data_IF_213835519372
#
_entry.id   IF_213835519372
#
_cell.length_a   1.000
_cell.length_b   1.000
_cell.length_c   1.000
_cell.angle_alpha   90.00
_cell.angle_beta   90.00
_cell.angle_gamma   90.00
#
_symmetry.space_group_name_H-M   'P 1'
#
loop_
_entity.id
_entity.type
_entity.pdbx_description
1 polymer ?
#
# COMPACT_ATOMS: atom_id res chain seq x y z
N UNK A 1 -62.15 49.77 -28.55
CA UNK A 1 -61.28 49.96 -29.81
C UNK A 1 -59.65 50.17 -29.09
N UNK A 2 -59.01 49.20 -29.24
CA UNK A 2 -58.15 49.12 -30.66
C UNK A 2 -57.23 49.89 -30.50
N UNK A 3 -55.69 50.06 -30.26
CA UNK A 3 -55.23 48.33 -30.49
C UNK A 3 -53.29 49.22 -30.28
N UNK A 4 -52.55 48.23 -30.08
CA UNK A 4 -51.66 48.24 -30.70
C UNK A 4 -49.92 48.70 -30.94
N UNK A 5 -48.57 48.34 -30.48
CA UNK A 5 -47.95 47.91 -30.99
C UNK A 5 -46.32 47.86 -30.20
N UNK A 6 -45.78 47.18 -29.94
CA UNK A 6 -44.48 46.65 -29.73
C UNK A 6 -43.09 47.88 -29.92
N UNK A 7 -42.01 47.40 -28.82
CA UNK A 7 -40.85 47.15 -29.10
C UNK A 7 -40.24 46.00 -27.68
N UNK A 8 -39.41 45.12 -28.25
CA UNK A 8 -38.85 44.06 -27.48
C UNK A 8 -36.83 44.55 -27.80
N UNK A 9 -36.26 44.43 -26.81
CA UNK A 9 -35.14 44.31 -26.51
C UNK A 9 -35.05 44.50 -25.18
N UNK A 10 -34.32 43.63 -24.01
CA UNK A 10 -33.05 42.40 -24.84
C UNK A 10 -33.20 41.60 -22.92
N UNK A 11 -33.36 40.91 -23.03
CA UNK A 11 -32.90 39.27 -22.34
C UNK A 11 -32.05 38.88 -22.15
N UNK A 12 -31.07 39.02 -22.18
CA UNK A 12 -29.82 38.08 -22.28
C UNK A 12 -29.86 37.49 -21.31
N UNK A 13 -30.26 36.10 -20.75
CA UNK A 13 -30.07 35.25 -20.08
C UNK A 13 -29.05 34.83 -19.66
N UNK A 14 -27.96 35.16 -18.31
CA UNK A 14 -27.02 34.50 -18.19
C UNK A 14 -26.65 33.21 -18.17
N UNK A 15 -26.47 32.24 -19.10
CA UNK A 15 -26.85 31.51 -19.10
C UNK A 15 -25.51 30.66 -18.39
N UNK A 16 -25.26 30.98 -17.44
CA UNK A 16 -24.48 29.85 -16.21
C UNK A 16 -24.29 28.07 -17.14
N UNK A 17 -23.25 28.04 -17.45
CA UNK A 17 -22.52 26.87 -18.39
C UNK A 17 -23.14 25.90 -17.22
N UNK A 18 -23.76 24.85 -17.62
CA UNK A 18 -23.87 23.36 -16.58
C UNK A 18 -22.71 22.57 -16.74
N UNK A 19 -21.60 22.68 -16.22
CA UNK A 19 -21.02 21.71 -16.36
C UNK A 19 -21.47 19.92 -16.53
N UNK A 20 -21.21 19.28 -17.50
CA UNK A 20 -22.03 18.00 -17.57
C UNK A 20 -21.84 16.78 -16.38
N UNK A 21 -22.94 17.19 -15.51
CA UNK A 21 -22.72 15.85 -14.38
C UNK A 21 -22.77 14.38 -15.20
N UNK A 22 -21.67 13.55 -14.75
CA UNK A 22 -21.77 11.88 -15.76
C UNK A 22 -23.14 11.66 -15.84
N UNK A 23 -23.49 11.03 -16.69
CA UNK A 23 -25.02 10.04 -16.45
C UNK A 23 -24.70 8.80 -15.31
N UNK A 24 -25.77 8.93 -15.46
CA UNK A 24 -26.02 7.77 -14.25
C UNK A 24 -25.52 6.40 -14.50
N UNK A 25 -25.97 6.50 -15.91
CA UNK A 25 -24.93 4.74 -16.70
C UNK A 25 -23.35 4.95 -16.51
N UNK A 26 -23.01 6.23 -16.82
CA UNK A 26 -21.59 6.31 -16.75
C UNK A 26 -20.87 6.09 -15.10
N UNK A 27 -22.33 6.37 -14.25
CA UNK A 27 -21.40 6.43 -12.62
C UNK A 27 -21.46 5.17 -12.46
N UNK A 28 -22.68 4.63 -12.52
CA UNK A 28 -22.40 2.94 -12.30
C UNK A 28 -21.51 2.25 -13.01
N UNK A 29 -21.08 2.33 -14.14
CA UNK A 29 -19.80 1.54 -14.63
C UNK A 29 -18.38 2.14 -14.50
N UNK A 30 -18.56 3.06 -13.67
CA UNK A 30 -17.19 3.58 -12.61
C UNK A 30 -16.95 2.77 -11.59
N UNK A 31 -18.32 2.67 -10.83
CA UNK A 31 -18.05 2.39 -9.77
C UNK A 31 -18.03 0.64 -9.94
N UNK A 32 -18.58 0.25 -10.96
CA UNK A 32 -18.47 -1.55 -11.33
C UNK A 32 -16.93 -1.56 -11.50
N UNK A 33 -16.78 -0.80 -11.88
CA UNK A 33 -14.66 -1.32 -13.06
C UNK A 33 -14.16 -0.83 -11.59
N UNK A 34 -14.45 -0.23 -10.56
CA UNK A 34 -13.46 0.40 -9.80
C UNK A 34 -13.58 -0.31 -8.37
N UNK A 35 -14.89 -1.37 -8.10
CA UNK A 35 -15.29 -1.64 -7.01
C UNK A 35 -13.62 -2.46 -6.51
N UNK A 36 -13.19 -3.64 -7.40
CA UNK A 36 -11.92 -4.57 -7.00
C UNK A 36 -10.66 -3.40 -6.02
N UNK A 37 -11.15 -1.93 -6.43
CA UNK A 37 -9.96 -0.95 -6.14
C UNK A 37 -10.12 -0.72 -4.41
N UNK A 38 -11.56 -0.68 -3.82
CA UNK A 38 -11.86 -1.08 -2.41
C UNK A 38 -11.41 -2.35 -1.61
N UNK A 39 -11.20 -3.66 -2.06
CA UNK A 39 -11.12 -4.87 -1.75
C UNK A 39 -9.55 -4.52 -1.81
N UNK A 40 -8.71 -3.74 -2.78
CA UNK A 40 -7.23 -4.03 -2.23
C UNK A 40 -6.94 -2.78 -1.27
N UNK A 41 -7.60 -1.72 -1.10
CA UNK A 41 -7.99 -0.56 -0.50
C UNK A 41 -7.62 -1.19 1.37
N UNK A 42 -9.05 -2.05 1.59
CA UNK A 42 -9.33 -2.56 2.30
C UNK A 42 -8.04 -3.93 3.30
N UNK A 43 -7.88 -4.97 2.59
CA UNK A 43 -6.92 -5.78 2.53
C UNK A 43 -5.98 -5.30 2.80
N UNK A 44 -5.02 -3.72 2.10
CA UNK A 44 -3.91 -3.26 2.98
C UNK A 44 -3.89 -2.36 3.76
N UNK A 45 -5.24 -2.07 4.60
CA UNK A 45 -5.33 -1.43 5.52
C UNK A 45 -5.32 -2.75 7.08
N UNK A 46 -6.29 -4.06 6.68
CA UNK A 46 -6.12 -4.66 7.70
C UNK A 46 -4.52 -5.44 7.98
N UNK A 47 -3.64 -4.99 7.32
CA UNK A 47 -2.27 -5.52 7.91
C UNK A 47 -1.88 -5.15 8.75
N UNK A 48 -2.38 -3.76 8.97
CA UNK A 48 -2.00 -2.47 10.22
C UNK A 48 -3.15 -2.55 11.06
N UNK A 49 -3.93 -3.15 11.08
CA UNK A 49 -5.13 -3.14 12.19
C UNK A 49 -4.93 -4.20 13.05
N UNK A 50 -5.93 -4.55 14.31
CA UNK A 50 -5.98 -6.16 15.43
C UNK A 50 -7.34 -6.19 14.40
N UNK A 51 -7.19 -7.68 15.03
CA UNK A 51 -8.36 -8.20 14.63
C UNK A 51 -9.23 -8.76 14.91
N UNK A 52 -9.72 -7.59 15.65
CA UNK A 52 -11.39 -7.57 16.65
C UNK A 52 -12.11 -6.69 15.23
N UNK A 53 -11.57 -5.89 14.34
CA UNK A 53 -12.18 -4.74 13.10
C UNK A 53 -12.55 -6.06 12.04
N UNK A 54 -14.11 -5.98 11.54
CA UNK A 54 -14.61 -6.61 10.76
C UNK A 54 -14.03 -6.15 9.07
N UNK A 55 -13.82 -7.14 8.50
CA UNK A 55 -13.64 -6.61 6.89
C UNK A 55 -14.78 -5.88 6.02
N UNK A 56 -15.44 -6.09 6.76
CA UNK A 56 -17.03 -6.55 5.89
C UNK A 56 -17.42 -5.08 6.51
N UNK A 57 -16.49 -4.25 7.41
CA UNK A 57 -17.48 -3.32 7.64
C UNK A 57 -16.86 -1.93 7.08
N UNK A 58 -15.33 -1.85 7.21
CA UNK A 58 -14.70 -1.16 6.64
C UNK A 58 -14.96 -1.56 4.72
N UNK A 59 -15.56 -2.69 4.50
CA UNK A 59 -15.76 -2.63 3.03
C UNK A 59 -17.07 -2.10 2.67
N UNK A 60 -18.04 -2.03 3.37
CA UNK A 60 -18.97 -1.45 3.21
C UNK A 60 -18.76 0.07 3.33
N UNK A 61 -18.09 0.87 4.17
CA UNK A 61 -17.44 2.55 4.08
C UNK A 61 -17.09 2.39 2.67
N UNK A 62 -15.77 1.54 2.59
CA UNK A 62 -15.02 1.86 1.15
C UNK A 62 -16.19 2.05 -0.13
N UNK A 63 -16.94 1.09 -0.02
CA UNK A 63 -17.91 1.11 -0.96
C UNK A 63 -19.15 2.32 -0.90
N UNK A 64 -19.86 2.71 0.25
CA UNK A 64 -20.03 3.79 -0.11
C UNK A 64 -19.43 5.21 -0.21
N UNK A 65 -17.92 4.88 -0.02
CA UNK A 65 -17.32 6.55 -0.36
C UNK A 65 -16.55 6.33 -2.34
N UNK A 66 -16.91 4.94 -2.11
CA UNK A 66 -16.45 4.94 -4.27
C UNK A 66 -17.91 5.41 -4.48
N UNK A 67 -19.05 5.46 -4.58
CA UNK A 67 -20.20 5.82 -5.17
C UNK A 67 -20.53 6.85 -4.87
N UNK A 68 -20.40 7.96 -3.50
CA UNK A 68 -20.04 8.92 -2.91
C UNK A 68 -18.94 10.10 -4.30
N UNK A 69 -17.83 9.38 -4.27
CA UNK A 69 -16.44 9.75 -5.26
C UNK A 69 -17.07 9.59 -6.58
N UNK A 70 -17.69 8.38 -7.58
CA UNK A 70 -18.03 8.58 -8.43
C UNK A 70 -18.95 9.80 -8.78
N UNK A 71 -20.04 10.04 -7.99
CA UNK A 71 -20.71 11.20 -8.03
C UNK A 71 -20.28 12.39 -7.94
N UNK A 72 -19.15 12.70 -7.19
CA UNK A 72 -18.54 13.98 -6.89
C UNK A 72 -17.36 14.03 -8.01
N UNK A 73 -16.84 13.08 -8.55
CA UNK A 73 -15.88 13.46 -9.76
C UNK A 73 -16.21 14.42 -11.14
N UNK A 74 -15.12 15.08 -11.33
CA UNK A 74 -15.29 15.98 -12.57
C UNK A 74 -13.87 15.64 -13.39
N UNK A 75 -14.57 15.19 -14.39
CA UNK A 75 -13.61 14.55 -15.78
C UNK A 75 -12.74 15.61 -15.94
N UNK A 76 -13.11 16.95 -16.43
CA UNK A 76 -12.40 18.39 -16.62
C UNK A 76 -11.11 19.02 -15.87
N UNK A 77 -11.17 17.81 -14.31
CA UNK A 77 -10.42 18.66 -13.72
C UNK A 77 -9.11 18.08 -14.07
N UNK A 78 -8.98 17.26 -14.85
CA UNK A 78 -7.40 16.46 -15.16
C UNK A 78 -7.03 15.15 -14.32
N UNK A 79 -7.84 15.17 -13.17
CA UNK A 79 -7.11 13.96 -12.56
C UNK A 79 -8.17 12.81 -12.48
N UNK A 80 -7.53 11.50 -13.05
CA UNK A 80 -7.81 10.23 -13.00
C UNK A 80 -8.60 9.62 -11.74
N UNK A 81 -9.89 8.98 -12.35
CA UNK A 81 -10.90 8.58 -10.87
C UNK A 81 -10.15 8.02 -9.83
N UNK A 82 -9.61 6.78 -10.66
CA UNK A 82 -9.05 6.11 -9.62
C UNK A 82 -8.59 6.85 -8.29
N UNK A 83 -7.30 7.73 -8.85
CA UNK A 83 -6.48 8.47 -7.56
C UNK A 83 -7.61 9.38 -6.81
N UNK A 84 -8.90 10.26 -7.52
CA UNK A 84 -9.85 10.89 -6.49
C UNK A 84 -10.56 9.97 -5.73
N UNK A 85 -10.68 8.84 -6.26
CA UNK A 85 -11.31 7.76 -5.59
C UNK A 85 -10.68 7.06 -4.28
N UNK A 86 -9.35 6.89 -4.11
CA UNK A 86 -8.61 6.21 -3.59
C UNK A 86 -8.50 7.43 -2.33
N UNK A 87 -8.50 8.31 -2.09
CA UNK A 87 -8.42 9.10 -0.96
C UNK A 87 -9.43 9.14 -0.28
N UNK A 88 -10.28 9.04 -1.13
CA UNK A 88 -12.27 9.62 -0.35
C UNK A 88 -12.40 7.88 0.08
N UNK A 89 -11.77 6.67 -0.64
CA UNK A 89 -12.29 5.92 0.06
C UNK A 89 -11.27 5.61 1.46
N UNK A 90 -10.19 5.39 1.21
CA UNK A 90 -8.82 5.72 2.51
C UNK A 90 -9.50 6.59 3.63
N UNK A 91 -9.44 7.82 3.37
CA UNK A 91 -10.60 8.92 3.94
C UNK A 91 -11.89 7.77 5.39
N UNK A 92 -12.67 7.84 4.16
CA UNK A 92 -13.55 7.28 4.68
C UNK A 92 -13.72 5.61 5.44
N UNK A 93 -12.32 4.53 5.24
CA UNK A 93 -12.42 3.86 5.70
C UNK A 93 -11.73 4.17 7.50
N UNK A 94 -10.29 5.50 7.04
CA UNK A 94 -10.33 5.74 8.42
C UNK A 94 -11.22 6.10 9.32
N UNK A 95 -12.36 7.05 8.73
CA UNK A 95 -13.57 7.36 9.67
C UNK A 95 -14.20 6.19 10.21
N UNK A 96 -14.22 5.34 9.42
CA UNK A 96 -14.97 4.40 9.64
C UNK A 96 -14.65 3.57 11.45
N UNK A 97 -13.01 3.51 11.41
CA UNK A 97 -11.91 2.82 12.03
C UNK A 97 -12.42 3.82 13.56
N UNK A 98 -12.35 4.77 13.29
CA UNK A 98 -12.62 5.75 14.21
C UNK A 98 -13.79 5.47 14.85
N UNK A 99 -14.74 5.36 14.13
CA UNK A 99 -16.57 5.36 15.03
C UNK A 99 -16.01 3.92 15.81
N UNK A 100 -15.73 3.04 15.24
CA UNK A 100 -15.22 1.39 15.77
C UNK A 100 -14.84 1.87 17.13
N UNK A 101 -13.73 3.07 17.48
CA UNK A 101 -13.12 3.38 18.68
C UNK A 101 -12.24 2.33 18.62
N UNK A 102 -11.27 2.15 17.76
CA UNK A 102 -10.05 1.26 16.91
C UNK A 102 -9.31 1.28 18.12
N UNK A 103 -8.83 2.21 18.48
CA UNK A 103 -7.59 2.53 19.84
C UNK A 103 -8.37 2.81 20.84
N UNK A 104 -9.12 1.33 21.47
CA UNK A 104 -9.50 0.89 22.55
C UNK A 104 -9.32 2.32 24.04
N UNK A 105 -10.40 2.29 24.26
CA UNK A 105 -10.08 3.26 25.88
C UNK A 105 -9.06 2.41 26.67
N UNK A 106 -9.31 1.23 26.74
CA UNK A 106 -8.29 0.31 27.33
C UNK A 106 -7.14 0.20 26.51
N UNK A 107 -7.03 -0.01 25.30
CA UNK A 107 -5.27 0.32 24.59
C UNK A 107 -4.75 1.71 25.30
N UNK A 108 -5.08 2.90 25.37
CA UNK A 108 -4.67 3.95 25.75
C UNK A 108 -4.57 4.50 27.31
N UNK A 109 -5.59 3.44 28.03
CA UNK A 109 -5.56 3.29 29.08
C UNK A 109 -4.10 2.37 29.71
N UNK A 110 -3.81 1.77 29.15
CA UNK A 110 -3.04 0.51 29.62
C UNK A 110 -1.38 1.29 28.99
N UNK A 111 -1.72 1.95 27.45
CA UNK A 111 -0.56 2.70 27.63
C UNK A 111 0.13 3.68 28.99
N UNK A 112 -0.98 4.46 29.01
CA UNK A 112 -1.15 5.37 30.26
C UNK A 112 -0.44 5.06 31.34
N UNK A 113 -1.21 4.14 31.78
CA UNK A 113 -0.47 2.61 33.03
C UNK A 113 0.56 2.75 32.69
N UNK A 114 1.41 1.88 31.44
CA UNK A 114 2.61 1.79 31.20
C UNK A 114 3.26 2.28 31.57
N UNK A 115 3.52 3.68 30.97
CA UNK A 115 4.65 4.70 30.64
C UNK A 115 4.30 5.39 32.45
N UNK A 116 3.15 5.32 33.55
CA UNK A 116 3.19 5.91 34.40
C UNK A 116 4.02 4.83 35.92
N UNK A 117 3.68 3.52 35.47
CA UNK A 117 4.84 2.96 35.70
C UNK A 117 6.47 2.75 35.99
N UNK A 118 7.30 3.05 34.44
CA UNK A 118 8.09 3.23 33.80
C UNK A 118 8.63 4.08 34.77
N UNK A 119 7.36 5.69 34.35
CA UNK A 119 8.72 6.96 35.09
C UNK A 119 8.36 6.33 36.58
N UNK A 120 8.15 5.67 37.36
CA UNK A 120 7.84 5.42 38.63
C UNK A 120 8.95 4.83 39.06
N UNK A 121 9.47 3.65 38.66
CA UNK A 121 10.35 2.68 38.13
C UNK A 121 11.72 3.40 37.88
N UNK A 122 11.53 4.23 36.84
CA UNK A 122 13.13 5.33 36.66
C UNK A 122 13.65 6.28 37.69
N UNK A 123 12.18 6.27 38.72
CA UNK A 123 12.49 7.49 39.74
C UNK A 123 13.25 6.58 40.72
N UNK A 124 12.63 5.32 41.28
CA UNK A 124 13.04 4.08 42.40
C UNK A 124 14.34 3.70 41.81
N UNK A 125 14.76 3.87 40.76
CA UNK A 125 15.93 2.66 40.25
C UNK A 125 17.11 3.69 40.02
N UNK A 126 16.90 4.51 39.61
CA UNK A 126 17.70 5.88 38.90
C UNK A 126 18.56 4.61 37.65
N UNK A 127 18.17 4.18 36.74
CA UNK A 127 18.11 3.99 35.64
C UNK A 127 17.15 3.52 35.07
N UNK A 128 16.87 2.94 33.28
CA UNK A 128 15.92 2.47 32.87
C UNK A 128 15.59 1.04 32.96
N UNK A 129 13.99 0.78 33.51
CA UNK A 129 13.55 -0.42 33.57
C UNK A 129 13.47 -1.26 32.89
N UNK A 130 14.18 -2.40 33.14
CA UNK A 130 13.93 -3.82 31.74
C UNK A 130 12.72 -3.83 31.62
N UNK A 131 12.36 -4.51 30.64
CA UNK A 131 11.08 -5.36 30.27
C UNK A 131 10.37 -5.77 31.18
N UNK A 132 11.48 -7.20 31.78
CA UNK A 132 10.93 -7.85 32.81
C UNK A 132 10.79 -7.12 33.97
N UNK A 133 11.29 -6.39 34.53
CA UNK A 133 10.94 -5.71 36.04
C UNK A 133 9.73 -4.44 35.90
N UNK A 134 9.25 -4.09 34.37
CA UNK A 134 8.13 -3.53 34.00
C UNK A 134 7.21 -4.01 33.99
N UNK A 135 6.97 -5.34 33.30
CA UNK A 135 5.89 -6.32 33.48
C UNK A 135 5.58 -6.86 34.74
N UNK A 136 6.95 -7.33 35.33
CA UNK A 136 6.28 -7.81 36.85
C UNK A 136 5.74 -6.39 37.63
N UNK A 137 5.66 -5.22 37.41
CA UNK A 137 5.51 -4.32 38.06
C UNK A 137 4.41 -3.79 38.01
N UNK A 138 3.66 -4.60 36.68
CA UNK A 138 2.20 -3.96 36.11
C UNK A 138 1.21 -5.53 36.16
N UNK A 139 2.07 -6.23 36.77
CA UNK A 139 1.44 -8.11 36.80
C UNK A 139 1.37 -8.51 35.23
N UNK A 140 2.02 -8.10 34.50
CA UNK A 140 1.49 -8.77 32.83
C UNK A 140 2.90 -9.64 32.49
N UNK A 141 2.74 -10.44 30.84
CA UNK A 141 4.09 -10.85 30.41
C UNK A 141 4.30 -9.67 28.96
N UNK A 142 6.29 -9.94 29.47
CA UNK A 142 6.91 -9.11 28.12
C UNK A 142 6.26 -9.10 27.07
N UNK A 143 5.36 -10.16 27.01
CA UNK A 143 4.65 -10.40 25.24
C UNK A 143 3.52 -9.50 25.57
N UNK A 144 3.03 -9.73 26.50
CA UNK A 144 1.74 -8.15 26.70
C UNK A 144 1.95 -6.83 26.45
N UNK A 145 3.56 -6.67 26.99
CA UNK A 145 3.83 -5.53 26.85
C UNK A 145 3.84 -5.35 25.25
N UNK A 146 5.34 -5.77 24.84
CA UNK A 146 5.37 -5.50 23.15
C UNK A 146 4.09 -5.63 22.11
N UNK A 147 3.10 -6.18 22.42
CA UNK A 147 2.13 -6.21 22.01
C UNK A 147 1.20 -4.95 22.59
N UNK A 148 1.34 -4.44 23.39
CA UNK A 148 0.46 -3.03 23.55
C UNK A 148 1.45 -2.10 23.11
N UNK A 149 2.42 -1.77 23.38
CA UNK A 149 3.77 -1.14 22.72
C UNK A 149 3.48 -1.13 20.42
N UNK A 150 3.38 -2.02 20.48
CA UNK A 150 2.73 -2.61 18.89
C UNK A 150 1.22 -1.35 18.65
N UNK A 151 0.37 -2.25 19.27
CA UNK A 151 -0.61 -1.57 19.51
C UNK A 151 -1.00 0.02 19.47
N UNK A 152 0.17 0.63 20.64
CA UNK A 152 -0.11 2.29 20.61
C UNK A 152 1.05 2.59 19.23
N UNK A 153 1.73 1.73 19.09
CA UNK A 153 2.93 2.45 17.66
C UNK A 153 1.78 2.39 16.33
N UNK A 154 0.53 1.63 15.95
CA UNK A 154 -0.32 1.32 15.21
C UNK A 154 -1.08 2.10 15.30
N UNK A 155 -1.69 2.55 16.39
CA UNK A 155 -2.50 3.54 16.44
C UNK A 155 -2.25 5.17 15.86
N UNK A 156 -0.95 5.67 16.50
CA UNK A 156 0.01 6.66 16.32
C UNK A 156 0.03 6.86 14.76
N UNK A 157 0.72 5.91 13.81
CA UNK A 157 0.73 5.62 12.93
C UNK A 157 -0.39 6.22 11.84
N UNK A 158 -2.13 5.51 12.29
CA UNK A 158 -2.58 5.92 11.71
C UNK A 158 -3.94 7.32 11.76
N UNK A 159 -3.59 7.81 13.28
CA UNK A 159 -3.87 8.98 13.87
C UNK A 159 -2.89 9.93 12.90
N UNK A 160 -1.66 9.44 12.56
CA UNK A 160 -0.73 10.58 11.89
C UNK A 160 -1.18 10.79 9.98
N UNK A 161 -1.85 9.45 9.58
CA UNK A 161 -2.05 9.61 8.81
C UNK A 161 -3.76 9.82 8.59
N UNK A 162 -4.26 9.79 9.73
CA UNK A 162 -6.10 11.07 9.78
C UNK A 162 -5.23 12.24 10.17
N UNK A 163 -4.23 12.71 10.16
CA UNK A 163 -4.25 14.30 10.19
C UNK A 163 -3.55 14.75 9.23
N UNK A 164 -3.11 13.76 8.01
CA UNK A 164 -3.12 14.65 6.57
C UNK A 164 -4.39 14.72 5.85
N UNK A 165 -5.43 15.21 6.38
CA UNK A 165 -6.81 15.06 5.76
C UNK A 165 -7.17 16.27 6.24
N UNK A 166 -6.88 17.29 6.56
CA UNK A 166 -7.38 18.76 6.68
C UNK A 166 -6.63 19.42 7.77
N UNK A 167 -5.35 20.48 6.99
CA UNK A 167 -4.50 21.68 7.51
C UNK A 167 -3.44 21.85 6.27
N UNK A 168 -4.37 22.56 5.40
CA UNK A 168 -3.07 23.84 4.69
C UNK A 168 -2.25 23.41 3.71
N UNK A 169 -1.83 22.26 3.34
CA UNK A 169 -0.83 21.31 2.78
C UNK A 169 -1.34 20.99 1.43
N UNK A 170 -2.78 21.20 1.48
CA UNK A 170 -3.77 20.71 0.23
C UNK A 170 -3.15 22.30 -1.03
N UNK A 171 -2.77 22.97 -0.74
CA UNK A 171 -2.19 23.94 -1.59
C UNK A 171 -0.28 23.13 -2.42
N UNK A 172 0.32 22.17 -1.79
CA UNK A 172 1.22 21.32 -2.38
C UNK A 172 0.70 20.62 -3.63
N UNK A 173 0.37 20.87 -4.87
CA UNK A 173 0.71 20.06 -5.70
C UNK A 173 0.90 18.55 -5.80
N UNK A 174 -0.34 17.88 -5.27
CA UNK A 174 0.66 16.26 -5.12
C UNK A 174 1.94 16.39 -5.87
N UNK A 175 2.72 16.36 -5.42
CA UNK A 175 4.51 16.20 -5.71
C UNK A 175 4.26 15.29 -7.03
N UNK A 176 4.19 15.46 -8.46
CA UNK A 176 4.38 14.36 -9.21
C UNK A 176 5.50 14.01 -9.46
N UNK A 177 6.11 12.79 -9.18
CA UNK A 177 7.25 12.58 -9.18
C UNK A 177 8.22 13.50 -10.37
N UNK A 178 8.84 13.75 -10.22
CA UNK A 178 9.83 14.66 -11.28
C UNK A 178 10.39 13.82 -12.36
N UNK A 179 10.29 14.23 -13.50
CA UNK A 179 10.98 13.49 -14.88
C UNK A 179 12.15 12.74 -14.57
N UNK A 180 13.32 13.05 -13.22
CA UNK A 180 14.18 12.26 -12.64
C UNK A 180 13.25 11.24 -12.27
N UNK A 181 12.71 11.48 -11.40
CA UNK A 181 12.14 10.67 -10.17
C UNK A 181 11.17 8.90 -10.74
N UNK A 182 10.44 9.44 -12.11
CA UNK A 182 9.97 8.57 -13.07
C UNK A 182 10.62 8.04 -13.46
N UNK A 183 11.66 8.30 -13.95
CA UNK A 183 12.69 7.64 -14.74
C UNK A 183 13.46 6.49 -13.91
N UNK A 184 13.82 7.01 -12.13
CA UNK A 184 14.23 6.41 -11.77
C UNK A 184 13.24 5.23 -11.19
N UNK A 185 12.10 5.13 -10.96
CA UNK A 185 11.13 4.87 -10.72
C UNK A 185 11.12 3.23 -11.78
N UNK A 186 11.04 3.91 -13.54
CA UNK A 186 11.00 2.96 -14.43
C UNK A 186 11.88 2.35 -14.46
N UNK A 187 13.29 2.80 -14.17
CA UNK A 187 14.55 1.66 -14.16
C UNK A 187 14.34 1.05 -13.11
N UNK A 188 13.69 1.16 -12.06
CA UNK A 188 13.94 -0.04 -10.37
C UNK A 188 13.08 -1.07 -10.71
N UNK A 189 11.93 -0.91 -11.52
CA UNK A 189 10.80 -1.56 -12.05
C UNK A 189 11.30 -2.35 -13.16
N UNK A 190 11.79 -2.35 -13.76
CA UNK A 190 12.69 -2.92 -14.87
C UNK A 190 13.55 -3.76 -14.49
N UNK A 191 14.36 -3.25 -13.61
CA UNK A 191 15.48 -4.01 -12.46
C UNK A 191 15.08 -4.98 -11.81
N UNK A 192 13.74 -5.00 -11.15
CA UNK A 192 12.73 -6.29 -10.85
C UNK A 192 12.34 -7.20 -11.74
N UNK A 193 12.13 -6.53 -12.73
CA UNK A 193 11.41 -7.61 -13.67
C UNK A 193 12.89 -8.85 -14.13
N UNK A 194 14.23 -8.34 -14.35
CA UNK A 194 15.08 -8.70 -14.78
C UNK A 194 15.69 -9.50 -13.22
N UNK A 195 15.57 -9.12 -12.44
CA UNK A 195 15.86 -9.71 -11.17
C UNK A 195 14.99 -11.44 -10.89
N UNK A 196 13.75 -11.06 -11.05
CA UNK A 196 12.76 -12.18 -10.87
C UNK A 196 13.10 -13.24 -11.81
N UNK A 197 13.50 -12.73 -13.71
CA UNK A 197 13.94 -13.34 -14.27
C UNK A 197 14.97 -13.86 -14.59
N UNK A 198 16.22 -13.74 -13.24
CA UNK A 198 17.07 -14.58 -13.39
C UNK A 198 17.01 -15.43 -12.09
N UNK A 199 16.02 -15.53 -11.38
CA UNK A 199 15.57 -16.56 -10.14
C UNK A 199 15.98 -18.06 -10.68
N UNK A 200 16.13 -18.61 -9.73
CA UNK A 200 16.08 -20.15 -9.50
C UNK A 200 14.43 -20.84 -10.76
N UNK A 201 14.15 -21.67 -11.37
CA UNK A 201 12.92 -21.94 -12.11
C UNK A 201 11.91 -21.79 -11.05
N UNK A 202 12.43 -22.67 -10.59
CA UNK A 202 11.08 -23.39 -9.10
C UNK A 202 10.48 -22.03 -7.66
N UNK A 203 11.60 -21.09 -7.97
CA UNK A 203 11.59 -19.58 -6.92
C UNK A 203 10.75 -19.33 -7.58
N UNK A 204 11.08 -18.54 -9.46
CA UNK A 204 10.60 -18.34 -10.13
C UNK A 204 9.08 -18.21 -9.87
N UNK A 205 9.04 -19.54 -10.55
CA UNK A 205 7.57 -19.67 -10.76
C UNK A 205 6.67 -19.54 -9.44
N UNK A 206 6.90 -20.03 -8.12
CA UNK A 206 6.20 -19.58 -7.56
C UNK A 206 5.96 -17.82 -7.01
N UNK A 207 6.95 -17.00 -7.14
CA UNK A 207 6.83 -15.85 -7.07
C UNK A 207 6.02 -15.67 -8.45
N UNK A 208 5.82 -15.73 -9.56
CA UNK A 208 5.10 -15.53 -10.55
C UNK A 208 3.52 -16.13 -10.42
N UNK A 209 3.30 -16.91 -9.77
CA UNK A 209 1.84 -17.59 -9.35
C UNK A 209 1.78 -16.91 -8.57
N UNK A 210 2.20 -16.71 -7.53
CA UNK A 210 1.01 -15.60 -6.17
C UNK A 210 1.26 -14.44 -5.87
N UNK A 211 2.60 -13.88 -6.55
CA UNK A 211 2.02 -12.07 -6.61
C UNK A 211 1.61 -11.59 -8.37
N UNK A 212 2.21 -12.23 -9.40
CA UNK A 212 1.80 -11.72 -10.56
C UNK A 212 0.38 -12.50 -10.41
N UNK A 213 0.36 -13.27 -10.72
CA UNK A 213 -1.03 -14.35 -10.97
C UNK A 213 -2.18 -14.45 -10.09
N UNK A 214 -1.84 -13.84 -8.80
CA UNK A 214 -2.88 -14.22 -7.80
C UNK A 214 -3.53 -15.59 -7.14
N UNK A 215 -2.57 -16.46 -7.57
CA UNK A 215 -3.24 -17.77 -7.01
C UNK A 215 -2.64 -18.37 -5.63
N UNK A 216 -3.86 -18.97 -5.03
CA UNK A 216 -3.29 -19.05 -3.51
C UNK A 216 -2.58 -20.35 -3.69
N UNK A 217 -1.99 -20.49 -2.56
CA UNK A 217 -0.63 -21.00 -2.55
C UNK A 217 -1.03 -22.64 -1.87
N UNK A 218 -2.39 -23.46 -1.70
CA UNK A 218 -2.64 -24.48 -2.08
C UNK A 218 -2.77 -25.00 -3.70
N UNK A 219 -3.28 -24.06 -4.54
CA UNK A 219 -3.11 -24.53 -5.75
C UNK A 219 -1.73 -24.58 -6.65
N UNK A 220 -0.74 -23.62 -5.78
CA UNK A 220 0.66 -23.78 -6.59
C UNK A 220 0.99 -24.73 -6.15
N UNK A 221 0.99 -25.18 -4.62
CA UNK A 221 1.72 -26.32 -4.08
C UNK A 221 1.17 -27.66 -4.55
N UNK A 222 -0.42 -27.48 -5.63
CA UNK A 222 -0.80 -28.99 -6.00
C UNK A 222 0.20 -28.92 -6.92
N UNK A 223 0.31 -27.72 -8.30
CA UNK A 223 0.87 -27.99 -9.16
C UNK A 223 2.64 -28.53 -8.95
N UNK A 224 2.76 -27.79 -7.96
CA UNK A 224 4.73 -28.35 -8.32
C UNK A 224 4.53 -29.70 -7.55
N UNK A 225 3.85 -30.32 -7.20
CA UNK A 225 3.55 -31.55 -5.98
C UNK A 225 4.35 -31.48 -4.93
N UNK A 226 3.62 -30.38 -4.23
CA UNK A 226 4.50 -30.51 -2.91
C UNK A 226 3.14 -29.86 -1.99
N UNK A 227 4.05 -29.86 -0.22
CA UNK A 227 3.18 -29.14 0.44
C UNK A 227 2.79 -27.47 0.80
N UNK A 228 2.01 -26.84 1.05
CA UNK A 228 1.60 -25.91 1.08
C UNK A 228 2.67 -25.00 2.22
N UNK A 229 3.36 -25.48 3.06
CA UNK A 229 4.38 -25.43 3.84
C UNK A 229 6.03 -25.03 3.01
N UNK A 230 5.85 -25.94 2.08
CA UNK A 230 6.82 -25.50 0.64
C UNK A 230 6.93 -24.79 0.03
N UNK A 231 5.79 -24.72 -0.23
CA UNK A 231 5.42 -23.03 -1.13
C UNK A 231 5.68 -21.81 -0.35
N UNK A 232 5.43 -21.70 1.23
CA UNK A 232 6.03 -20.25 1.83
C UNK A 232 7.32 -20.68 1.66
N UNK A 233 8.15 -21.63 1.94
CA UNK A 233 9.74 -21.90 2.21
C UNK A 233 9.99 -20.81 0.79
N UNK A 234 9.72 -21.55 0.27
CA UNK A 234 10.28 -21.08 -1.39
C UNK A 234 10.11 -19.54 -1.67
N UNK A 235 8.55 -19.13 -1.40
CA UNK A 235 8.57 -17.84 -1.40
C UNK A 235 9.52 -17.05 -0.50
N UNK A 236 9.68 -17.50 0.74
CA UNK A 236 10.27 -17.02 1.43
C UNK A 236 12.04 -16.89 1.12
N UNK A 237 12.44 -17.76 0.63
CA UNK A 237 13.98 -18.10 -0.04
C UNK A 237 13.87 -16.86 -1.39
N UNK A 238 12.93 -16.84 -2.19
CA UNK A 238 13.06 -15.82 -3.21
C UNK A 238 13.10 -14.52 -3.03
N UNK A 239 11.87 -13.75 -1.70
CA UNK A 239 12.38 -12.61 -1.59
C UNK A 239 13.18 -12.49 -0.77
N UNK A 240 14.07 -12.82 0.16
CA UNK A 240 15.65 -12.86 0.66
C UNK A 240 16.55 -12.74 -0.69
N UNK A 241 16.28 -13.98 -1.83
CA UNK A 241 17.69 -13.81 -2.82
C UNK A 241 17.08 -12.35 -4.05
N UNK A 242 15.88 -11.74 -4.03
CA UNK A 242 15.36 -10.92 -4.49
C UNK A 242 15.84 -9.21 -4.00
N UNK A 243 15.63 -9.33 -2.49
CA UNK A 243 16.08 -8.28 -1.71
C UNK A 243 17.66 -7.90 -2.10
N UNK A 244 18.29 -8.99 -1.28
CA UNK A 244 19.75 -9.24 -1.49
C UNK A 244 20.17 -8.26 -2.64
N UNK A 245 19.61 -8.86 -3.99
CA UNK A 245 20.27 -9.16 -5.18
C UNK A 245 19.87 -7.33 -6.04
N UNK A 246 18.91 -6.54 -5.32
CA UNK A 246 18.22 -5.36 -5.65
C UNK A 246 19.49 -4.63 -4.62
N UNK A 247 19.62 -4.63 -3.56
CA UNK A 247 20.72 -4.08 -2.79
C UNK A 247 21.81 -3.97 -3.26
N UNK A 248 22.59 -5.03 -3.52
CA UNK A 248 23.46 -4.84 -4.63
C UNK A 248 23.94 -3.88 -5.55
N UNK A 249 22.77 -3.35 -6.17
CA UNK A 249 22.93 -2.70 -7.04
C UNK A 249 22.04 -1.11 -6.63
N UNK A 250 21.22 -1.23 -5.85
CA UNK A 250 20.88 -0.09 -5.38
C UNK A 250 21.03 0.71 -4.67
N UNK A 251 21.52 0.23 -2.92
CA UNK A 251 21.54 -0.23 -2.18
C UNK A 251 23.04 -1.07 -1.70
N UNK A 252 24.02 -0.71 -2.45
CA UNK A 252 25.24 -1.63 -2.10
C UNK A 252 26.22 -1.54 -0.43
N UNK A 253 25.69 -0.69 0.30
CA UNK A 253 25.88 -0.67 2.02
C UNK A 253 24.96 -1.68 2.48
N UNK A 254 23.79 -1.88 2.08
CA UNK A 254 22.78 -3.07 2.21
C UNK A 254 22.64 -4.36 1.67
N UNK A 255 24.01 -4.16 1.10
CA UNK A 255 23.95 -5.41 0.42
C UNK A 255 24.56 -6.58 1.28
N UNK A 256 23.92 -7.98 1.81
CA UNK A 256 24.83 -8.62 3.01
C UNK A 256 25.92 -9.13 2.27
N UNK A 257 26.74 -9.09 3.38
CA UNK A 257 28.27 -9.67 3.82
C UNK A 257 28.18 -10.60 3.94
N UNK A 258 28.55 -12.04 2.83
CA UNK A 258 28.51 -13.29 3.46
C UNK A 258 29.52 -13.66 4.46
N UNK A 259 29.44 -14.57 5.34
CA UNK A 259 29.78 -14.65 6.58
C UNK A 259 30.99 -15.91 5.93
N UNK A 260 30.64 -16.25 5.27
CA UNK A 260 31.63 -17.10 4.76
C UNK A 260 31.68 -17.46 2.62
N UNK A 261 32.65 -16.76 2.40
CA UNK A 261 32.67 -16.22 0.80
C UNK A 261 32.50 -17.69 0.01
N UNK A 262 33.03 -18.57 0.66
CA UNK A 262 33.40 -20.05 -0.21
C UNK A 262 32.36 -20.75 -0.11
N UNK A 263 31.58 -20.82 0.63
CA UNK A 263 30.34 -21.81 0.45
C UNK A 263 29.68 -21.67 -0.43
N UNK A 264 28.95 -23.02 -0.67
CA UNK A 264 28.01 -23.26 -1.64
C UNK A 264 26.63 -22.52 -1.67
N UNK A 265 26.07 -21.78 -0.48
CA UNK A 265 24.78 -21.04 -0.41
C UNK A 265 25.94 -19.62 -1.58
N UNK A 266 26.65 -19.30 -0.62
CA UNK A 266 27.28 -18.10 -1.11
C UNK A 266 27.90 -18.14 -2.35
N UNK A 267 28.23 -19.16 -3.00
CA UNK A 267 28.46 -19.55 -4.36
C UNK A 267 27.37 -19.04 -5.37
N UNK A 268 26.43 -19.97 -4.88
CA UNK A 268 25.15 -19.94 -5.47
C UNK A 268 24.27 -18.39 -5.45
N UNK A 269 24.11 -17.46 -4.32
CA UNK A 269 23.94 -16.00 -4.40
C UNK A 269 24.65 -15.10 -5.38
N UNK A 270 26.08 -15.44 -4.87
CA UNK A 270 27.60 -15.17 -6.12
C UNK A 270 27.42 -15.08 -7.47
N UNK A 271 26.18 -16.29 -8.00
CA UNK A 271 26.22 -16.43 -9.60
C UNK A 271 24.73 -15.58 -9.52
N UNK A 272 23.69 -15.68 -9.08
CA UNK A 272 22.37 -14.95 -8.85
C UNK A 272 22.34 -13.55 -9.52
N UNK A 273 24.02 -12.69 -8.70
CA UNK A 273 23.33 -11.50 -8.24
C UNK A 273 24.46 -11.04 -9.57
N UNK A 274 25.51 -11.99 -9.90
CA UNK A 274 26.34 -11.83 -11.43
C UNK A 274 25.64 -11.94 -12.47
N UNK A 275 24.24 -12.86 -12.35
CA UNK A 275 23.22 -12.62 -13.43
C UNK A 275 22.77 -11.36 -13.54
N UNK A 276 21.89 -11.03 -12.91
CA UNK A 276 21.18 -9.98 -13.01
C UNK A 276 21.84 -8.95 -13.23
N UNK A 277 23.14 -8.29 -12.63
CA UNK A 277 24.21 -7.46 -13.32
C UNK A 277 24.99 -7.46 -14.78
N UNK A 278 25.17 -8.93 -15.46
CA UNK A 278 24.96 -9.38 -16.82
C UNK A 278 23.95 -9.31 -17.65
N UNK A 279 22.91 -9.28 -17.29
CA UNK A 279 21.84 -9.42 -18.19
C UNK A 279 20.85 -8.00 -17.75
N UNK A 280 21.31 -6.76 -17.48
CA UNK A 280 20.40 -5.44 -17.26
C UNK A 280 21.15 -4.57 -17.79
N UNK A 281 20.74 -3.84 -19.04
CA UNK A 281 21.46 -2.68 -19.23
C UNK A 281 20.50 -1.43 -18.99
N UNK A 282 20.43 0.01 -18.72
CA UNK A 282 19.82 0.70 -18.87
C UNK A 282 18.70 0.93 -19.53
N UNK A 283 18.81 0.26 -21.25
CA UNK A 283 17.83 0.19 -21.80
C UNK A 283 16.85 -0.58 -22.04
N UNK A 284 17.75 -2.31 -21.45
CA UNK A 284 16.45 -3.09 -21.23
C UNK A 284 15.57 -3.10 -20.04
N UNK A 285 15.98 -2.30 -18.93
CA UNK A 285 14.89 -1.96 -18.26
C UNK A 285 14.35 -0.88 -18.01
N UNK A 286 14.48 0.27 -18.88
CA UNK A 286 13.45 1.10 -19.37
C UNK A 286 12.49 0.43 -20.84
N UNK A 287 12.49 -0.45 -21.56
CA UNK A 287 11.64 -1.26 -22.18
C UNK A 287 11.15 -1.79 -21.94
N UNK A 288 11.08 -2.72 -20.59
CA UNK A 288 9.70 -3.18 -19.39
C UNK A 288 8.53 -2.52 -19.11
N UNK A 289 9.15 -1.09 -19.07
CA UNK A 289 8.01 -0.14 -18.73
C UNK A 289 7.70 1.21 -19.74
N UNK A 290 6.12 1.63 -19.31
CA UNK A 290 6.42 2.76 -20.50
C UNK A 290 6.47 3.55 -19.42
N UNK A 291 6.13 5.13 -20.36
CA UNK A 291 6.62 6.47 -19.48
C UNK A 291 6.46 6.54 -18.04
N UNK A 292 5.04 5.85 -18.33
CA UNK A 292 4.33 5.95 -16.73
C UNK A 292 4.80 5.43 -15.53
N UNK A 293 5.66 4.49 -15.86
CA UNK A 293 6.29 3.16 -15.26
C UNK A 293 5.58 1.96 -15.17
N UNK A 294 4.18 2.07 -16.12
CA UNK A 294 3.50 0.99 -15.70
C UNK A 294 4.33 -0.27 -16.86
N UNK A 295 4.00 -1.42 -16.10
CA UNK A 295 5.47 -2.77 -16.85
C UNK A 295 3.83 -3.02 -18.43
N UNK A 296 4.97 -3.25 -19.43
CA UNK A 296 3.94 -3.86 -20.58
C UNK A 296 4.24 -5.23 -20.23
N UNK A 297 3.01 -5.68 -20.07
CA UNK A 297 2.79 -7.00 -20.01
C UNK A 297 1.48 -7.23 -20.51
N UNK A 298 1.22 -6.94 -21.61
CA UNK A 298 0.05 -7.40 -22.37
C UNK A 298 0.40 -7.90 -23.77
N UNK A 299 0.17 -9.33 -23.75
CA UNK A 299 0.03 -10.03 -25.16
C UNK A 299 1.74 -11.23 -24.98
N UNK A 300 1.47 -12.31 -24.39
CA UNK A 300 1.40 -13.35 -24.80
C UNK A 300 1.27 -14.39 -23.62
N UNK A 301 0.36 -15.00 -23.20
CA UNK A 301 0.08 -16.36 -22.99
C UNK A 301 -1.38 -16.81 -24.25
N UNK A 302 -0.41 -16.86 -25.67
CA UNK A 302 -1.98 -17.89 -26.15
C UNK A 302 -2.09 -19.66 -25.27
#
# INVERSE_FOLDING_TARGET
MTSTTTTAADMTADTATAVPALSVAEQEELIRSHMPLVGHLVRDMLTRIPNHIHRDDLTSAGLHALVTAARGWDPNRGIPFHRFATTRIRGAILDELRSLDWATRSVRSKARATDATRQSLMTTLGRTPTNEELAQALGTTTTDLNQTDNDVQRATVLSLQGFTTSSSDDLVTEAAPGPEDMLLRREQIGYLHHAIGSLPERLQYVITEYFLKERPMADIAADLGVTESRVSQLRGEALSLLKDGLNTHLDPHLAPVPENPDGITARRRATYYASIAGNTNLHSRLALTNAYGHTTLTQSVA
#
